data_IF_326538203635
#
_entry.id   IF_326538203635
#
_cell.length_a   1.000
_cell.length_b   1.000
_cell.length_c   1.000
_cell.angle_alpha   90.00
_cell.angle_beta   90.00
_cell.angle_gamma   90.00
#
_symmetry.space_group_name_H-M   'P 1'
#
loop_
_entity.id
_entity.type
_entity.pdbx_description
1 polymer ?
#
# COMPACT_ATOMS: atom_id res chain seq x y z
N UNK A 1 14.18 -17.29 -41.96
CA UNK A 1 15.20 -18.35 -41.51
C UNK A 1 15.71 -17.33 -40.36
N UNK A 2 16.38 -17.90 -39.19
CA UNK A 2 16.52 -16.83 -38.26
C UNK A 2 17.77 -16.30 -37.97
N UNK A 3 17.60 -14.63 -37.40
CA UNK A 3 18.82 -14.06 -36.84
C UNK A 3 18.53 -14.23 -35.65
N UNK A 4 19.86 -14.60 -34.90
CA UNK A 4 20.42 -14.42 -33.17
C UNK A 4 20.51 -12.41 -33.04
N UNK A 5 19.14 -12.63 -31.96
CA UNK A 5 20.45 -10.83 -31.69
C UNK A 5 20.90 -10.98 -30.64
N UNK A 6 22.10 -10.61 -31.00
CA UNK A 6 23.32 -10.90 -30.27
C UNK A 6 22.91 -9.38 -28.74
N UNK A 7 23.41 -10.14 -27.66
CA UNK A 7 23.58 -9.45 -26.34
C UNK A 7 24.78 -8.35 -25.86
N UNK A 8 24.15 -7.21 -25.32
CA UNK A 8 25.08 -5.54 -24.30
C UNK A 8 25.14 -4.87 -25.05
N UNK A 9 24.32 -3.56 -24.66
CA UNK A 9 25.05 -2.41 -24.34
C UNK A 9 24.47 -1.77 -23.18
N UNK A 10 25.20 -1.46 -22.40
CA UNK A 10 25.56 -1.05 -21.30
C UNK A 10 24.79 0.69 -21.30
N UNK A 11 24.23 0.68 -20.45
CA UNK A 11 23.28 2.62 -20.25
C UNK A 11 24.21 3.15 -20.22
N UNK A 12 24.97 3.94 -21.15
CA UNK A 12 25.52 5.35 -21.01
C UNK A 12 25.32 6.39 -20.02
N UNK A 13 26.24 6.73 -19.04
CA UNK A 13 26.50 7.32 -17.98
C UNK A 13 25.78 9.14 -18.34
N UNK A 14 24.69 9.32 -17.74
CA UNK A 14 23.86 10.53 -17.95
C UNK A 14 25.13 11.71 -17.84
N UNK A 15 24.79 12.81 -18.89
CA UNK A 15 25.62 14.09 -18.67
C UNK A 15 25.66 14.91 -17.86
N UNK A 16 26.33 15.37 -17.03
CA UNK A 16 26.49 15.86 -15.87
C UNK A 16 25.77 17.12 -15.73
N UNK A 17 25.28 17.80 -16.76
CA UNK A 17 24.37 19.28 -17.14
C UNK A 17 23.18 19.58 -16.69
N UNK A 18 22.28 18.84 -16.58
CA UNK A 18 20.84 18.85 -16.30
C UNK A 18 20.20 18.48 -15.31
N UNK A 19 20.88 19.13 -14.18
CA UNK A 19 20.35 19.52 -12.39
C UNK A 19 18.72 20.26 -12.27
N UNK A 20 17.95 20.01 -13.17
CA UNK A 20 16.70 20.40 -12.70
C UNK A 20 16.28 20.11 -11.51
N UNK A 21 16.24 20.95 -10.43
CA UNK A 21 15.91 20.50 -8.91
C UNK A 21 14.53 19.15 -9.29
N UNK A 22 14.77 18.02 -8.88
CA UNK A 22 13.65 16.83 -8.80
C UNK A 22 12.46 17.50 -8.18
N UNK A 23 11.27 17.88 -8.81
CA UNK A 23 10.17 18.65 -8.23
C UNK A 23 10.24 17.20 -7.18
N UNK A 24 10.01 17.81 -5.98
CA UNK A 24 9.81 16.70 -4.42
C UNK A 24 8.77 15.91 -4.99
N UNK A 25 8.85 14.29 -5.34
CA UNK A 25 7.61 13.51 -5.75
C UNK A 25 6.50 14.22 -4.54
N UNK A 26 5.18 14.30 -4.84
CA UNK A 26 4.52 14.38 -3.61
C UNK A 26 4.23 13.08 -2.85
N UNK A 27 4.09 11.92 -3.93
CA UNK A 27 3.68 10.87 -3.06
C UNK A 27 5.32 10.51 -2.27
N UNK A 28 6.40 11.08 -1.96
CA UNK A 28 7.20 10.83 -0.97
C UNK A 28 7.26 11.88 0.52
N UNK A 29 5.87 12.27 0.29
CA UNK A 29 5.29 13.19 1.82
C UNK A 29 4.30 12.31 2.51
N UNK A 30 4.69 10.76 2.57
CA UNK A 30 3.91 10.55 3.48
C UNK A 30 4.09 10.31 4.94
N UNK A 31 2.81 11.36 5.56
CA UNK A 31 3.18 11.98 6.59
C UNK A 31 3.24 11.19 7.49
N UNK A 32 4.39 11.64 8.39
CA UNK A 32 5.24 9.83 9.50
C UNK A 32 3.87 9.74 10.76
N UNK A 33 2.80 9.61 10.21
CA UNK A 33 1.62 9.06 11.43
C UNK A 33 1.29 7.78 11.63
N UNK A 34 1.22 7.29 12.64
CA UNK A 34 0.53 6.10 13.01
C UNK A 34 -0.91 6.82 12.55
N UNK A 35 -1.62 5.54 12.40
CA UNK A 35 -2.98 5.50 11.12
C UNK A 35 -3.51 4.13 11.93
N UNK A 36 -4.54 4.73 12.27
CA UNK A 36 -5.85 3.60 12.88
C UNK A 36 -7.28 3.97 11.39
N UNK A 37 -7.67 2.75 11.29
CA UNK A 37 -8.14 2.51 10.27
C UNK A 37 -9.83 1.53 10.50
N UNK A 38 -10.77 2.32 10.65
CA UNK A 38 -12.08 2.05 11.18
C UNK A 38 -12.78 1.00 10.22
N UNK A 39 -12.84 -0.34 10.24
CA UNK A 39 -13.15 -1.09 8.73
C UNK A 39 -14.70 -1.20 9.18
N UNK A 40 -15.49 -0.53 10.33
CA UNK A 40 -16.99 -1.03 10.20
C UNK A 40 -17.79 1.07 9.98
N UNK A 41 -16.31 2.00 9.63
CA UNK A 41 -16.82 3.73 9.44
C UNK A 41 -16.66 3.76 8.34
N UNK A 42 -15.76 3.23 7.31
CA UNK A 42 -15.61 3.32 5.96
C UNK A 42 -16.18 2.24 5.17
N UNK A 43 -16.02 2.51 3.68
CA UNK A 43 -16.46 1.52 2.79
C UNK A 43 -16.11 1.91 1.80
N UNK A 44 -16.04 0.86 0.69
CA UNK A 44 -15.55 0.92 -0.88
C UNK A 44 -16.99 0.92 -1.83
N UNK A 45 -16.93 1.20 -3.01
CA UNK A 45 -18.10 1.01 -3.86
C UNK A 45 -17.34 0.25 -5.44
N UNK A 46 -18.35 -0.39 -5.81
CA UNK A 46 -17.59 -1.40 -7.12
C UNK A 46 -16.60 -0.21 -8.03
N UNK A 47 -15.81 -0.63 -8.55
CA UNK A 47 -15.06 0.07 -9.64
C UNK A 47 -15.27 -0.49 -10.93
N UNK A 48 -15.57 0.21 -12.34
CA UNK A 48 -15.10 -0.36 -13.65
C UNK A 48 -14.11 0.88 -14.26
N UNK A 49 -13.04 0.31 -14.83
CA UNK A 49 -12.51 1.11 -15.95
C UNK A 49 -11.54 0.53 -16.78
N UNK A 50 -10.42 0.91 -17.48
CA UNK A 50 -9.63 0.38 -18.45
C UNK A 50 -8.56 -0.75 -17.81
N UNK A 51 -8.36 -0.75 -16.68
CA UNK A 51 -8.26 -2.04 -15.55
C UNK A 51 -8.68 -3.05 -15.33
N UNK A 52 -10.13 -2.68 -15.42
CA UNK A 52 -10.59 -4.07 -15.31
C UNK A 52 -12.19 -3.58 -14.37
N UNK A 53 -12.33 -4.64 -13.59
CA UNK A 53 -13.27 -4.55 -12.71
C UNK A 53 -13.09 -4.52 -11.20
N UNK A 54 -13.69 -4.35 -10.18
CA UNK A 54 -13.37 -4.35 -8.72
C UNK A 54 -14.84 -4.55 -8.36
N UNK A 55 -15.48 -5.29 -7.29
CA UNK A 55 -16.71 -5.63 -6.93
C UNK A 55 -16.58 -5.42 -5.37
N UNK A 56 -17.26 -5.73 -5.24
CA UNK A 56 -17.61 -5.59 -3.33
C UNK A 56 -16.59 -5.90 -1.97
N UNK A 57 -15.54 -7.28 -2.91
CA UNK A 57 -14.61 -7.92 -2.30
C UNK A 57 -13.47 -6.57 -2.02
N UNK A 58 -13.34 -5.46 -2.93
CA UNK A 58 -12.54 -4.08 -2.66
C UNK A 58 -12.38 -4.01 -1.26
N UNK A 59 -13.27 -3.64 -0.55
CA UNK A 59 -13.27 -2.92 1.07
C UNK A 59 -12.69 -4.14 1.63
N UNK A 60 -12.48 -5.60 1.72
CA UNK A 60 -12.21 -6.63 2.39
C UNK A 60 -10.51 -6.56 1.83
N UNK A 61 -10.24 -6.86 0.63
CA UNK A 61 -9.03 -7.05 0.35
C UNK A 61 -7.84 -5.51 0.58
N UNK A 62 -8.89 -4.05 0.59
CA UNK A 62 -8.45 -3.23 1.46
C UNK A 62 -7.72 -3.07 2.83
N UNK A 63 -8.53 -3.28 3.07
CA UNK A 63 -8.16 -3.80 4.61
C UNK A 63 -7.15 -4.34 4.95
N UNK A 64 -7.16 -5.86 4.49
CA UNK A 64 -6.15 -6.55 4.86
C UNK A 64 -4.48 -6.20 4.01
N UNK A 65 -4.87 -5.59 3.21
CA UNK A 65 -3.49 -4.68 2.65
C UNK A 65 -3.00 -3.49 3.63
N UNK A 66 -4.21 -2.60 4.05
CA UNK A 66 -3.55 -2.02 5.08
C UNK A 66 -3.35 -2.38 6.64
N UNK A 67 -4.05 -3.04 6.99
CA UNK A 67 -3.47 -3.82 8.19
C UNK A 67 -2.17 -4.96 7.74
N UNK A 68 -1.47 -4.59 6.93
CA UNK A 68 0.12 -5.40 6.58
C UNK A 68 0.75 -4.50 6.90
N UNK A 69 1.13 -3.49 6.65
CA UNK A 69 1.92 -2.79 7.04
C UNK A 69 1.35 -0.66 7.00
N UNK A 70 0.38 -0.05 6.50
CA UNK A 70 -0.36 1.03 6.73
C UNK A 70 -0.82 1.40 7.95
N UNK A 71 -1.73 0.35 8.26
CA UNK A 71 -2.58 1.44 9.04
C UNK A 71 -3.02 -0.30 10.31
N UNK A 72 -3.33 -0.11 11.80
CA UNK A 72 -3.80 -0.31 12.73
C UNK A 72 -5.77 -0.43 12.20
N UNK A 73 -6.21 -1.81 11.95
CA UNK A 73 -7.44 -1.88 11.34
C UNK A 73 -7.78 -2.45 12.37
N UNK A 74 -9.17 -1.74 12.88
CA UNK A 74 -10.17 -2.29 14.03
C UNK A 74 -11.24 -1.65 13.67
N UNK A 75 -12.23 -2.55 14.44
CA UNK A 75 -13.57 -2.06 14.57
C UNK A 75 -13.78 -0.73 15.38
N UNK A 76 -14.93 -0.21 15.36
CA UNK A 76 -15.35 1.00 16.00
C UNK A 76 -15.21 0.52 17.74
N UNK A 77 -16.01 -0.17 17.72
CA UNK A 77 -16.01 -0.51 19.15
C UNK A 77 -14.55 -0.97 19.67
N UNK A 78 -13.84 -1.28 18.98
CA UNK A 78 -12.47 -1.73 19.66
C UNK A 78 -12.00 -0.78 19.79
N UNK A 79 -11.69 -0.05 18.80
CA UNK A 79 -11.40 1.52 18.84
C UNK A 79 -11.52 2.03 20.17
N UNK A 80 -13.07 2.51 21.17
CA UNK A 80 -13.29 2.89 21.90
C UNK A 80 -12.93 2.35 22.93
N UNK A 81 -12.49 0.84 22.83
CA UNK A 81 -11.91 0.16 24.15
C UNK A 81 -10.19 0.75 24.33
N UNK A 82 -9.64 0.81 23.31
CA UNK A 82 -8.23 1.57 23.15
C UNK A 82 -8.01 2.79 23.85
N UNK A 83 -8.91 3.75 23.69
CA UNK A 83 -8.81 4.96 23.43
C UNK A 83 -9.24 4.82 25.46
N UNK A 84 -9.93 4.07 26.11
CA UNK A 84 -10.51 4.37 27.44
C UNK A 84 -9.64 3.54 28.04
N UNK A 85 -8.55 3.09 27.36
CA UNK A 85 -7.31 1.98 28.29
C UNK A 85 -6.07 3.55 28.24
N UNK A 86 -6.27 4.06 26.64
CA UNK A 86 -5.15 4.82 26.52
C UNK A 86 -4.32 3.92 25.88
N UNK A 87 -4.34 2.54 24.67
CA UNK A 87 -3.34 1.86 24.46
C UNK A 87 -3.59 2.09 22.76
N UNK A 88 -2.44 1.88 22.17
CA UNK A 88 -2.41 1.94 20.72
C UNK A 88 -3.10 1.09 20.59
N UNK A 89 -3.57 0.40 19.07
CA UNK A 89 -4.20 -0.42 18.35
C UNK A 89 -3.13 -0.98 17.55
N UNK A 90 -2.96 -2.43 18.01
CA UNK A 90 -1.84 -3.57 17.01
C UNK A 90 -2.11 -3.13 15.83
N UNK A 91 -0.71 -3.34 15.03
CA UNK A 91 -0.59 -2.97 13.70
C UNK A 91 -0.15 -4.37 13.02
N UNK A 92 -0.53 -5.11 11.84
CA UNK A 92 0.08 -5.99 11.50
C UNK A 92 1.52 -5.82 11.13
N UNK A 93 2.21 -7.33 10.39
CA UNK A 93 3.48 -6.68 8.98
C UNK A 93 3.65 -7.79 8.09
N UNK A 94 3.88 -7.24 7.11
CA UNK A 94 3.90 -8.07 5.88
C UNK A 94 4.06 -9.42 5.72
N UNK A 95 5.56 -10.09 6.24
CA UNK A 95 5.87 -10.64 6.42
C UNK A 95 4.56 -11.53 7.64
N UNK A 96 4.80 -11.26 8.25
CA UNK A 96 3.30 -12.01 9.16
C UNK A 96 2.15 -12.27 7.99
N UNK A 97 1.87 -10.97 7.70
CA UNK A 97 0.37 -11.49 6.70
C UNK A 97 0.16 -12.77 5.79
N UNK A 98 1.91 -13.10 5.04
CA UNK A 98 2.56 -13.44 3.79
C UNK A 98 2.71 -14.95 4.47
N UNK A 99 2.79 -15.00 5.48
CA UNK A 99 3.06 -16.44 6.38
C UNK A 99 1.13 -17.43 6.85
N UNK A 100 0.95 -16.35 6.96
CA UNK A 100 -0.38 -17.10 7.12
C UNK A 100 -1.53 -17.22 6.47
N UNK A 101 -1.16 -16.68 5.25
CA UNK A 101 -1.86 -16.62 4.08
C UNK A 101 -1.82 -18.34 3.77
N UNK A 102 -3.07 -18.73 3.43
CA UNK A 102 -3.07 -20.45 2.77
C UNK A 102 -2.56 -20.20 1.58
N UNK A 103 -1.65 -21.14 0.68
CA UNK A 103 -0.90 -21.43 -0.48
C UNK A 103 -2.15 -22.38 -1.00
#
# INVERSE_FOLDING_TARGET
MAAVVPAETHPEARPAGDRRPERPNPCNNALIYATEHLIDATDTVSLRNAAGHAAADTHRVLNVVMHSQFAAVATTDKRIGYVHRQEPAAIGNLLGSCVQAPY
#
